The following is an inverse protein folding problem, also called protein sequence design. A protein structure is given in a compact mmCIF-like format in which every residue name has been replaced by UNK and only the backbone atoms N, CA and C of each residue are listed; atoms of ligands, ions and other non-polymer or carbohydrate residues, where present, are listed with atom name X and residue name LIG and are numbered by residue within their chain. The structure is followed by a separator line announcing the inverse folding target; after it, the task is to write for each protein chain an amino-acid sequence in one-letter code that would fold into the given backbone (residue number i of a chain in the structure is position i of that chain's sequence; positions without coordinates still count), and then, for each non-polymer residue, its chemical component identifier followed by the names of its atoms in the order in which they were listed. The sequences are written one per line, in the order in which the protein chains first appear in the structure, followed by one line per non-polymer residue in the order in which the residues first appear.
data_IF_607906361408
#
_entry.id   IF_607906361408
#
_cell.length_a   1.000
_cell.length_b   1.000
_cell.length_c   1.000
_cell.angle_alpha   90.00
_cell.angle_beta   90.00
_cell.angle_gamma   90.00
#
_symmetry.space_group_name_H-M   'P 1'
#
loop_
_entity.id
_entity.type
_entity.pdbx_description
1 polymer ?
#
# COMPACT_ATOMS: atom_id res chain seq x y z
N UNK A 1 -40.63 -5.54 -40.74
CA UNK A 1 -40.48 -4.46 -39.49
C UNK A 1 -39.25 -4.86 -38.55
N UNK A 2 -38.71 -5.96 -38.46
CA UNK A 2 -37.82 -6.95 -37.03
C UNK A 2 -36.53 -5.62 -37.29
N UNK A 3 -36.13 -5.46 -38.29
CA UNK A 3 -34.63 -5.13 -38.18
C UNK A 3 -34.75 -3.31 -37.68
N UNK A 4 -35.17 -2.62 -38.05
CA UNK A 4 -35.55 -1.30 -37.38
C UNK A 4 -35.45 -0.90 -35.98
N UNK A 5 -36.06 -2.01 -35.28
CA UNK A 5 -36.31 -1.68 -33.86
C UNK A 5 -35.30 -2.58 -33.28
N UNK A 6 -34.01 -3.64 -33.33
CA UNK A 6 -32.96 -3.83 -33.32
C UNK A 6 -31.98 -2.64 -33.19
N UNK A 7 -31.81 -2.04 -34.86
CA UNK A 7 -30.73 -0.86 -34.74
C UNK A 7 -30.87 0.31 -34.12
N UNK A 8 -32.17 0.84 -33.71
CA UNK A 8 -32.86 1.87 -32.63
C UNK A 8 -32.47 0.92 -31.27
N UNK A 9 -32.24 -0.01 -30.77
CA UNK A 9 -32.06 -0.46 -29.41
C UNK A 9 -30.39 -0.49 -29.52
N UNK A 10 -29.62 -0.93 -30.49
CA UNK A 10 -27.94 -1.26 -30.86
C UNK A 10 -27.79 0.38 -30.13
N UNK A 11 -28.31 1.53 -31.14
CA UNK A 11 -28.03 2.80 -31.05
C UNK A 11 -28.05 3.34 -29.49
N UNK A 12 -29.28 3.30 -28.64
CA UNK A 12 -29.78 3.41 -27.59
C UNK A 12 -28.70 2.74 -26.60
N UNK A 13 -28.13 1.60 -26.38
CA UNK A 13 -26.96 0.66 -26.23
C UNK A 13 -25.55 2.40 -25.72
N UNK A 14 -25.65 1.90 -27.42
CA UNK A 14 -24.26 2.91 -27.94
C UNK A 14 -24.26 4.27 -27.10
N UNK A 15 -25.25 5.23 -26.86
CA UNK A 15 -25.35 6.44 -26.55
C UNK A 15 -25.27 6.17 -25.35
N UNK A 16 -26.09 5.41 -24.25
CA UNK A 16 -25.42 5.02 -22.97
C UNK A 16 -24.53 4.90 -22.71
N UNK A 17 -23.54 3.97 -22.99
CA UNK A 17 -22.37 3.68 -22.79
C UNK A 17 -21.25 4.89 -22.64
N UNK A 18 -21.61 5.73 -24.05
CA UNK A 18 -20.67 6.88 -24.38
C UNK A 18 -21.18 7.64 -23.11
N UNK A 19 -22.65 7.87 -22.47
CA UNK A 19 -22.90 8.73 -21.66
C UNK A 19 -22.21 8.21 -20.28
N UNK A 20 -21.84 6.88 -19.96
CA UNK A 20 -21.67 6.31 -19.04
C UNK A 20 -19.93 6.79 -19.05
N UNK A 21 -19.64 6.52 -19.50
CA UNK A 21 -17.63 6.76 -20.47
C UNK A 21 -17.81 8.69 -20.36
N UNK A 22 -18.29 9.56 -20.44
CA UNK A 22 -18.16 10.75 -20.19
C UNK A 22 -18.60 11.91 -18.65
N UNK A 23 -19.43 10.26 -18.00
CA UNK A 23 -19.08 10.46 -16.56
C UNK A 23 -18.15 10.56 -15.42
N UNK A 24 -17.84 9.70 -16.34
CA UNK A 24 -16.43 8.98 -15.49
C UNK A 24 -15.56 10.49 -15.42
N UNK A 25 -15.02 10.77 -14.09
CA UNK A 25 -14.43 11.68 -13.82
C UNK A 25 -12.88 11.86 -14.04
N UNK A 26 -12.80 12.51 -15.46
CA UNK A 26 -11.22 12.96 -16.07
C UNK A 26 -10.33 12.29 -14.49
N UNK A 27 -10.19 11.23 -14.30
CA UNK A 27 -8.81 11.55 -13.56
C UNK A 27 -7.38 12.06 -14.10
N UNK A 28 -7.03 13.37 -14.08
CA UNK A 28 -5.65 14.18 -14.29
C UNK A 28 -5.03 12.93 -13.66
N UNK A 29 -4.29 12.24 -14.54
CA UNK A 29 -3.21 11.70 -14.37
C UNK A 29 -1.63 12.00 -14.31
N UNK A 30 -1.71 13.21 -13.45
CA UNK A 30 -0.50 14.06 -13.34
C UNK A 30 0.77 13.17 -12.50
N UNK A 31 1.53 12.88 -13.83
CA UNK A 31 3.18 12.14 -13.85
C UNK A 31 3.61 13.45 -12.78
N UNK A 32 3.66 13.11 -11.41
CA UNK A 32 5.10 13.85 -10.25
C UNK A 32 6.10 12.87 -10.39
N UNK A 33 6.81 13.94 -10.43
CA UNK A 33 8.22 13.24 -9.67
C UNK A 33 7.90 11.88 -8.67
N UNK A 34 8.36 11.43 -8.66
CA UNK A 34 8.39 10.89 -7.48
C UNK A 34 9.06 11.29 -6.42
N UNK A 35 7.83 12.01 -5.05
CA UNK A 35 8.71 12.98 -4.25
C UNK A 35 9.74 11.58 -3.12
N UNK A 36 11.27 12.55 -2.66
CA UNK A 36 11.95 12.19 -1.87
C UNK A 36 10.94 11.24 -0.94
N UNK A 37 11.65 10.33 -0.14
CA UNK A 37 11.03 9.30 1.14
C UNK A 37 10.80 10.04 2.21
N UNK A 38 9.16 10.02 2.49
CA UNK A 38 8.97 10.50 3.89
C UNK A 38 10.10 10.04 5.18
N UNK A 39 10.57 10.64 6.06
CA UNK A 39 11.46 10.67 7.24
C UNK A 39 10.42 11.07 8.43
N UNK A 40 10.05 10.48 9.08
CA UNK A 40 8.98 11.01 10.84
C UNK A 40 9.90 10.36 12.04
N UNK A 41 10.27 11.23 12.69
CA UNK A 41 11.16 10.88 13.86
C UNK A 41 10.85 10.91 15.09
N UNK A 42 10.70 11.07 16.41
CA UNK A 42 10.48 11.73 17.76
C UNK A 42 9.96 12.86 17.71
N UNK A 43 11.07 13.15 17.10
CA UNK A 43 11.44 15.23 17.07
C UNK A 43 10.45 15.78 15.77
N UNK A 44 10.12 14.80 14.69
CA UNK A 44 9.34 15.14 13.77
C UNK A 44 8.21 16.60 14.34
N UNK A 45 8.66 17.39 14.21
CA UNK A 45 7.34 18.69 14.21
C UNK A 45 5.97 18.35 13.13
N UNK A 46 5.01 19.11 13.55
CA UNK A 46 3.88 19.50 12.22
C UNK A 46 4.38 20.06 11.00
N UNK A 47 4.20 19.02 10.09
CA UNK A 47 4.37 18.94 8.39
C UNK A 47 3.74 18.63 7.33
N UNK A 48 4.48 19.08 6.44
CA UNK A 48 3.25 18.43 5.17
C UNK A 48 3.96 18.48 3.66
N UNK A 49 3.71 17.88 2.84
CA UNK A 49 4.17 18.23 1.82
C UNK A 49 3.00 17.50 0.18
N UNK A 50 3.69 17.48 -0.72
CA UNK A 50 2.46 17.07 -1.63
C UNK A 50 2.11 15.87 -1.80
N UNK A 51 0.53 15.56 -1.50
CA UNK A 51 -0.70 14.57 -1.10
C UNK A 51 0.02 14.05 0.43
N UNK A 52 0.44 14.58 1.34
CA UNK A 52 1.13 14.00 2.44
C UNK A 52 0.83 15.34 4.14
N UNK A 53 0.40 15.08 4.51
CA UNK A 53 0.72 15.78 5.83
C UNK A 53 0.70 15.05 7.28
N UNK A 54 1.38 15.40 7.96
CA UNK A 54 1.90 15.22 9.44
C UNK A 54 1.34 15.70 10.69
N UNK A 55 0.79 15.37 11.40
CA UNK A 55 0.54 16.00 13.02
C UNK A 55 1.37 15.43 14.25
N UNK A 56 2.24 15.94 14.54
CA UNK A 56 3.23 15.50 16.04
C UNK A 56 2.38 14.76 17.12
N UNK A 57 1.09 15.98 17.75
CA UNK A 57 0.69 15.35 18.64
C UNK A 57 -0.25 14.52 18.69
N UNK A 58 -0.44 13.63 17.72
CA UNK A 58 -1.52 12.12 17.27
C UNK A 58 -0.44 11.51 16.60
N UNK A 59 1.21 11.69 16.28
CA UNK A 59 1.64 10.74 15.40
C UNK A 59 0.76 10.50 14.14
N UNK A 60 0.38 10.88 13.82
CA UNK A 60 -0.39 11.01 12.35
C UNK A 60 0.53 11.53 11.65
N UNK A 61 0.40 10.65 9.92
CA UNK A 61 0.97 11.03 8.27
C UNK A 61 -0.78 10.38 8.02
N UNK A 62 -0.90 11.47 7.27
CA UNK A 62 -2.43 11.37 6.30
C UNK A 62 -1.72 11.50 4.83
N UNK A 63 -1.94 10.58 4.15
CA UNK A 63 -1.59 10.37 2.70
C UNK A 63 -2.97 10.38 2.04
N UNK A 64 -2.88 11.61 1.25
CA UNK A 64 -3.81 11.82 -0.18
C UNK A 64 -3.06 12.57 -1.21
N UNK A 65 -2.79 11.30 -2.26
CA UNK A 65 -2.32 11.72 -3.07
C UNK A 65 -1.19 11.79 -3.39
N UNK A 66 -0.74 11.05 -2.29
CA UNK A 66 1.29 11.07 -2.14
C UNK A 66 1.70 10.26 -3.08
N UNK A 67 2.76 10.45 -4.02
CA UNK A 67 3.31 9.65 -5.12
C UNK A 67 4.61 10.16 -4.92
N UNK A 68 5.44 9.12 -4.08
CA UNK A 68 7.05 8.98 -3.78
C UNK A 68 7.61 7.80 -3.25
N UNK A 69 8.87 8.24 -2.64
CA UNK A 69 9.70 6.85 -2.20
C UNK A 69 9.33 6.67 -0.96
N UNK A 70 10.00 5.65 -0.18
CA UNK A 70 9.84 4.84 1.23
C UNK A 70 9.19 5.78 1.98
N UNK A 71 8.70 5.20 3.36
CA UNK A 71 8.45 5.90 4.36
C UNK A 71 9.36 5.32 5.67
N UNK A 72 9.83 6.19 5.98
CA UNK A 72 10.41 5.94 7.09
C UNK A 72 10.57 5.87 8.35
N UNK A 73 10.39 5.49 9.63
CA UNK A 73 10.06 5.81 10.61
C UNK A 73 10.95 5.71 12.25
N UNK A 74 11.15 6.38 12.98
CA UNK A 74 12.38 6.31 14.23
C UNK A 74 12.26 7.55 15.34
N UNK A 75 12.54 6.73 16.34
CA UNK A 75 12.14 7.02 17.60
C UNK A 75 10.48 7.36 17.98
N UNK A 76 9.68 6.99 17.87
CA UNK A 76 7.73 6.75 17.74
C UNK A 76 7.70 5.88 18.35
N UNK A 77 6.83 5.50 19.71
CA UNK A 77 6.75 4.43 19.29
C UNK A 77 5.48 3.60 18.91
N UNK A 78 4.32 4.95 17.85
CA UNK A 78 3.65 3.90 17.25
C UNK A 78 3.50 5.21 15.97
N UNK A 79 3.22 4.83 14.60
CA UNK A 79 3.18 5.94 13.89
C UNK A 79 1.41 5.75 13.12
N UNK A 80 0.52 6.43 13.04
CA UNK A 80 -0.60 6.01 12.87
C UNK A 80 -0.35 6.92 11.08
N UNK A 81 -1.00 5.66 10.07
CA UNK A 81 -1.09 6.26 8.43
C UNK A 81 -2.19 6.08 8.77
N UNK A 82 -3.04 7.65 7.83
CA UNK A 82 -4.31 7.34 7.52
C UNK A 82 -4.33 8.00 6.03
N UNK A 83 -5.04 7.15 5.28
CA UNK A 83 -5.01 6.86 3.86
C UNK A 83 -6.48 7.76 3.80
N UNK A 84 -6.37 9.12 2.66
CA UNK A 84 -7.39 9.89 2.09
C UNK A 84 -7.20 10.08 0.69
N UNK A 85 -7.90 8.95 0.24
CA UNK A 85 -7.47 8.87 -1.64
C UNK A 85 -6.52 7.76 -2.00
N UNK A 86 -5.55 7.91 -3.23
CA UNK A 86 -4.96 7.30 -3.49
C UNK A 86 -3.59 7.69 -3.80
N UNK A 87 -2.61 6.83 -2.76
CA UNK A 87 -1.28 7.01 -3.00
C UNK A 87 -0.26 5.97 -3.44
N UNK A 88 1.00 5.89 -3.69
CA UNK A 88 1.68 5.14 -4.44
C UNK A 88 3.26 5.60 -3.79
N UNK A 89 3.81 4.47 -3.18
CA UNK A 89 5.14 4.01 -2.72
C UNK A 89 5.73 3.60 -3.84
N UNK A 90 6.62 4.11 -4.27
CA UNK A 90 7.85 3.11 -5.34
C UNK A 90 8.83 3.61 -5.33
N UNK A 91 10.37 2.57 -5.29
CA UNK A 91 11.18 2.42 -4.77
C UNK A 91 12.31 0.98 -5.32
N UNK A 92 12.84 1.47 -6.00
CA UNK A 92 13.58 0.11 -6.69
C UNK A 92 14.93 0.34 -6.22
N UNK A 93 15.53 -0.61 -6.15
CA UNK A 93 16.80 -0.74 -5.13
C UNK A 93 16.91 -1.92 -4.56
N UNK A 94 18.39 -2.34 -4.43
CA UNK A 94 18.95 -3.45 -4.20
C UNK A 94 18.46 -3.60 -2.67
N UNK A 95 18.27 -2.75 -2.16
CA UNK A 95 17.29 -2.91 -0.41
C UNK A 95 15.83 -2.92 0.02
N UNK A 96 15.37 -2.17 -1.14
CA UNK A 96 14.33 -1.28 -1.45
C UNK A 96 13.15 -1.80 0.01
N UNK A 97 12.46 -0.93 0.49
CA UNK A 97 11.62 -0.46 2.01
C UNK A 97 10.45 0.16 1.15
N UNK A 98 9.34 -0.22 1.79
CA UNK A 98 7.85 0.47 1.36
C UNK A 98 7.53 1.77 2.32
N UNK A 99 7.65 1.13 3.61
CA UNK A 99 7.51 1.59 4.80
C UNK A 99 7.98 0.84 5.98
N UNK A 100 9.24 0.94 6.57
CA UNK A 100 10.16 0.70 7.07
C UNK A 100 10.24 1.86 8.41
N UNK A 101 9.35 0.78 9.36
CA UNK A 101 10.02 1.26 11.13
C UNK A 101 10.82 0.47 12.10
N UNK A 102 11.91 1.60 13.24
CA UNK A 102 11.84 0.29 13.56
C UNK A 102 11.81 -0.71 14.51
N UNK A 103 12.78 -1.54 14.85
CA UNK A 103 11.90 -3.22 15.41
C UNK A 103 11.35 -3.40 16.53
N UNK A 104 10.75 -2.03 17.47
CA UNK A 104 9.93 -1.42 18.45
C UNK A 104 8.97 -0.74 17.85
N UNK A 105 8.71 -0.54 17.26
CA UNK A 105 7.73 0.91 16.77
C UNK A 105 6.63 0.08 15.51
N UNK A 106 5.30 0.12 16.09
CA UNK A 106 4.08 -0.12 15.77
C UNK A 106 3.54 0.91 14.08
N UNK A 107 3.06 0.11 13.83
CA UNK A 107 2.17 0.89 12.45
C UNK A 107 0.79 0.35 12.92
N UNK A 108 0.05 1.71 12.76
CA UNK A 108 -1.62 1.54 12.76
C UNK A 108 -1.94 1.86 11.37
N UNK A 109 -2.60 1.08 10.90
CA UNK A 109 -3.48 1.78 9.08
C UNK A 109 -4.48 1.80 9.27
N UNK A 110 -5.39 3.22 8.81
CA UNK A 110 -6.80 3.48 8.80
C UNK A 110 -7.14 4.25 8.04
N UNK A 111 -8.59 4.61 7.48
CA UNK A 111 -8.52 5.66 6.29
C UNK A 111 -9.61 5.10 5.21
N UNK A 112 -10.33 5.82 4.48
CA UNK A 112 -11.02 4.98 3.52
C UNK A 112 -10.49 4.92 1.97
N UNK A 113 -8.98 5.65 2.19
CA UNK A 113 -8.27 5.72 1.03
C UNK A 113 -7.13 4.25 0.42
N UNK A 114 -6.44 4.31 -0.55
CA UNK A 114 -5.66 3.26 -0.77
C UNK A 114 -4.14 3.89 -1.29
N UNK A 115 -3.35 2.73 -0.40
CA UNK A 115 -1.75 3.10 -0.74
C UNK A 115 -1.73 1.43 -1.85
N UNK A 116 -0.44 2.12 -2.48
CA UNK A 116 0.30 1.01 -3.49
C UNK A 116 1.55 0.92 -3.43
N UNK A 117 2.08 0.19 -2.98
CA UNK A 117 4.25 -0.27 -2.29
C UNK A 117 4.69 -0.54 -3.75
N UNK A 118 5.17 -0.17 -4.25
CA UNK A 118 6.17 -0.80 -5.36
C UNK A 118 7.47 -1.36 -4.63
N UNK A 119 7.99 -2.02 -4.14
CA UNK A 119 9.39 -2.50 -3.51
C UNK A 119 9.92 -3.61 -4.22
N UNK A 120 10.61 -3.00 -5.25
CA UNK A 120 11.38 -3.79 -6.59
C UNK A 120 13.05 -3.92 -6.93
N UNK A 121 13.84 -4.25 -7.41
CA UNK A 121 14.48 -4.36 -7.96
C UNK A 121 15.62 -4.64 -6.98
N UNK A 122 15.07 -5.45 -5.64
CA UNK A 122 16.32 -6.22 -4.96
C UNK A 122 16.65 -7.10 -5.28
N UNK A 123 18.32 -7.22 -5.02
CA UNK A 123 18.94 -8.13 -4.66
C UNK A 123 19.17 -8.66 -3.49
N UNK A 124 19.02 -7.61 -2.50
CA UNK A 124 18.88 -8.42 -1.09
C UNK A 124 17.30 -8.76 -0.45
N UNK A 125 17.26 -8.43 0.53
CA UNK A 125 16.61 -8.63 1.53
C UNK A 125 15.79 -7.17 1.57
N UNK A 126 14.50 -7.60 0.99
CA UNK A 126 12.99 -6.55 0.28
C UNK A 126 11.81 -6.78 1.56
N UNK A 127 10.95 -5.43 1.94
CA UNK A 127 10.28 -5.08 2.57
C UNK A 127 9.36 -4.43 2.06
N UNK A 128 7.87 -4.75 1.88
CA UNK A 128 6.58 -3.67 1.61
C UNK A 128 6.61 -3.33 3.04
N UNK A 129 6.37 -3.62 4.21
CA UNK A 129 6.16 -3.07 5.27
C UNK A 129 7.16 -3.98 6.24
N UNK A 130 7.92 -2.89 7.06
CA UNK A 130 8.51 -3.77 8.33
C UNK A 130 8.00 -2.76 9.28
N UNK A 131 7.44 -3.22 10.73
CA UNK A 131 7.51 -2.90 11.54
C UNK A 131 7.60 -3.62 13.06
N UNK A 132 7.40 -3.06 14.32
CA UNK A 132 6.69 -4.00 15.70
C UNK A 132 5.58 -4.87 15.49
N UNK A 133 4.44 -4.18 15.56
CA UNK A 133 2.99 -4.48 15.68
C UNK A 133 2.44 -3.62 14.28
N UNK A 134 2.15 -4.27 13.76
CA UNK A 134 0.98 -4.06 12.45
C UNK A 134 -0.74 -4.42 12.80
N UNK A 135 -1.30 -3.13 12.61
CA UNK A 135 -2.60 -3.15 12.67
C UNK A 135 -3.68 -2.38 11.32
N UNK A 136 -4.20 -3.01 10.99
CA UNK A 136 -5.25 -1.95 9.91
C UNK A 136 -6.57 -2.25 10.16
N UNK A 137 -7.29 -1.52 10.47
CA UNK A 137 -8.54 -1.32 10.66
C UNK A 137 -9.30 -0.81 9.47
N UNK A 138 -9.10 -0.04 8.52
CA UNK A 138 -9.84 0.03 7.40
C UNK A 138 -8.62 0.04 5.89
N UNK A 139 -9.27 0.82 4.72
CA UNK A 139 -8.72 1.36 4.05
C UNK A 139 -7.97 0.88 2.71
N UNK A 140 -7.49 0.26 1.61
CA UNK A 140 -6.69 -0.75 0.94
C UNK A 140 -5.26 -0.35 0.78
N UNK A 141 -4.16 -1.68 0.84
CA UNK A 141 -3.48 -1.21 0.69
C UNK A 141 -2.74 -2.87 -0.13
N UNK A 142 -2.06 -2.29 -1.04
CA UNK A 142 -1.70 -3.31 -2.34
C UNK A 142 0.32 -2.99 -1.99
N UNK A 143 0.47 -4.56 -2.06
CA UNK A 143 2.04 -4.58 -1.76
C UNK A 143 2.25 -5.21 -2.57
N UNK A 144 3.36 -4.73 -3.91
CA UNK A 144 3.81 -5.28 -4.81
C UNK A 144 5.35 -5.12 -4.67
N UNK A 145 6.50 -6.67 -4.18
CA UNK A 145 7.84 -6.37 -3.79
C UNK A 145 7.96 -7.30 -4.12
N UNK A 146 9.60 -7.25 -4.93
CA UNK A 146 10.00 -9.08 -5.32
C UNK A 146 11.77 -8.21 -5.41
N UNK A 147 12.29 -9.99 -4.82
CA UNK A 147 13.82 -9.68 -4.76
C UNK A 147 14.42 -11.16 -5.79
N UNK A 148 15.56 -10.82 -5.50
CA UNK A 148 16.29 -11.99 -6.20
C UNK A 148 16.79 -12.58 -4.56
N UNK A 149 16.82 -12.38 -3.88
CA UNK A 149 16.90 -12.63 -2.29
C UNK A 149 15.21 -13.42 -1.48
N UNK A 150 15.05 -12.76 -0.56
CA UNK A 150 14.18 -12.87 0.81
C UNK A 150 13.41 -11.88 0.33
N UNK A 151 11.93 -11.92 0.42
CA UNK A 151 11.13 -10.58 0.54
C UNK A 151 9.87 -11.09 1.13
N UNK A 152 9.39 -9.85 1.76
CA UNK A 152 8.17 -10.06 3.16
C UNK A 152 7.51 -8.68 2.09
N UNK A 153 5.85 -9.33 2.11
CA UNK A 153 4.44 -8.12 1.91
C UNK A 153 4.81 -7.50 3.28
N UNK A 154 4.55 -8.12 4.59
CA UNK A 154 4.66 -7.66 5.86
C UNK A 154 5.29 -8.68 6.83
N UNK A 155 6.48 -7.47 7.42
CA UNK A 155 7.12 -8.19 8.16
C UNK A 155 6.93 -7.68 9.00
N UNK A 156 5.91 -8.67 10.48
CA UNK A 156 6.03 -7.53 11.84
C UNK A 156 6.23 -8.52 13.02
N UNK A 157 7.15 -8.01 13.87
CA UNK A 157 7.98 -9.03 14.81
C UNK A 157 6.79 -9.17 15.92
N UNK A 158 6.04 -8.46 16.76
CA UNK A 158 5.56 -9.18 17.28
C UNK A 158 4.05 -9.56 16.84
N UNK A 159 3.07 -8.78 16.34
CA UNK A 159 1.35 -8.95 16.00
C UNK A 159 1.42 -8.64 14.85
N UNK A 160 0.12 -9.07 13.87
CA UNK A 160 -0.36 -8.57 12.78
C UNK A 160 -1.92 -8.93 12.83
N UNK A 161 -2.33 -7.76 12.78
CA UNK A 161 -4.06 -7.43 12.68
C UNK A 161 -4.05 -6.81 11.35
N UNK A 162 -5.19 -7.88 11.11
CA UNK A 162 -6.33 -7.22 9.88
C UNK A 162 -7.41 -7.12 10.39
N UNK A 163 -8.25 -5.78 10.92
CA UNK A 163 -9.66 -6.50 11.29
C UNK A 163 -10.62 -5.71 10.30
N UNK A 164 -10.32 -4.80 9.24
CA UNK A 164 -10.76 -4.12 8.24
C UNK A 164 -10.37 -3.74 7.12
N UNK A 165 -10.84 -3.13 6.02
CA UNK A 165 -10.32 -2.79 5.01
C UNK A 165 -9.72 -4.16 4.09
N UNK A 166 -8.72 -3.81 3.05
CA UNK A 166 -8.20 -4.90 2.24
C UNK A 166 -6.53 -4.71 1.80
N UNK A 167 -5.95 -5.89 2.08
CA UNK A 167 -4.45 -6.31 2.46
C UNK A 167 -4.26 -7.10 0.96
N UNK A 168 -3.31 -6.37 0.04
CA UNK A 168 -3.47 -7.68 -1.29
C UNK A 168 -1.76 -7.32 -1.08
N UNK A 169 -0.77 -9.04 -0.78
CA UNK A 169 0.72 -8.85 -1.16
C UNK A 169 0.74 -9.73 -1.67
N UNK A 170 1.62 -9.09 -3.24
CA UNK A 170 1.85 -9.92 -4.67
C UNK A 170 3.19 -9.55 -4.28
N UNK A 171 4.12 -10.94 -3.96
CA UNK A 171 5.85 -11.24 -3.88
C UNK A 171 6.16 -11.90 -4.56
N UNK A 172 6.96 -11.80 -5.30
CA UNK A 172 7.95 -12.72 -6.05
C UNK A 172 9.38 -12.56 -5.19
N UNK A 173 10.02 -13.53 -4.83
CA UNK A 173 10.73 -14.17 -3.98
C UNK A 173 11.52 -15.34 -5.33
N UNK A 174 13.27 -15.18 -5.18
CA UNK A 174 13.74 -16.38 -5.33
C UNK A 174 14.06 -17.52 -4.75
N UNK A 175 14.52 -17.10 -3.18
CA UNK A 175 14.30 -17.98 -2.44
C UNK A 175 14.19 -17.95 -0.89
N UNK A 176 13.30 -16.94 -0.55
CA UNK A 176 11.92 -17.21 0.29
C UNK A 176 11.64 -16.16 0.63
N UNK A 177 10.10 -15.85 -0.46
CA UNK A 177 9.33 -15.11 -0.19
C UNK A 177 8.03 -15.07 0.69
N UNK A 178 7.91 -14.63 1.76
CA UNK A 178 6.76 -14.24 2.65
C UNK A 178 5.72 -13.01 2.23
N UNK A 179 4.85 -13.86 2.26
CA UNK A 179 3.64 -12.35 1.89
C UNK A 179 3.04 -11.83 3.80
N UNK A 180 2.45 -12.31 4.69
CA UNK A 180 2.26 -11.94 5.78
C UNK A 180 3.18 -12.37 6.67
N UNK A 181 4.26 -12.02 7.59
CA UNK A 181 4.93 -12.91 8.52
C UNK A 181 4.98 -11.96 9.88
N UNK A 182 4.32 -12.63 10.51
CA UNK A 182 4.54 -12.65 12.11
C UNK A 182 5.53 -13.45 13.21
N UNK A 183 6.81 -12.93 13.27
CA UNK A 183 7.67 -13.49 14.23
C UNK A 183 7.57 -14.67 15.59
N UNK A 184 6.82 -13.09 16.48
CA UNK A 184 6.82 -14.07 17.73
C UNK A 184 5.02 -14.32 18.29
N UNK A 185 4.67 -13.36 18.04
CA UNK A 185 2.88 -13.06 18.41
C UNK A 185 2.03 -13.64 17.43
N UNK A 186 0.82 -13.08 17.56
CA UNK A 186 -0.69 -13.42 16.66
C UNK A 186 -0.51 -12.96 15.38
N UNK A 187 -0.99 -13.70 14.26
CA UNK A 187 -1.53 -13.25 12.70
C UNK A 187 -2.89 -13.60 13.22
N UNK A 188 -3.69 -12.07 13.14
CA UNK A 188 -5.34 -12.20 13.27
C UNK A 188 -6.13 -11.60 11.50
N UNK A 189 -6.87 -12.29 11.14
CA UNK A 189 -7.48 -11.59 10.41
C UNK A 189 -9.34 -11.61 10.61
N UNK A 190 -9.60 -10.35 10.95
CA UNK A 190 -11.06 -10.64 11.65
C UNK A 190 -12.41 -10.31 10.50
N UNK A 191 -13.28 -10.91 10.87
CA UNK A 191 -14.20 -10.96 9.29
C UNK A 191 -14.51 -10.03 9.10
N UNK A 192 -14.15 -8.56 8.86
CA UNK A 192 -14.48 -7.22 8.46
C UNK A 192 -13.18 -7.08 7.23
N UNK A 193 -12.13 -8.03 7.36
CA UNK A 193 -10.65 -8.05 6.43
C UNK A 193 -11.23 -8.79 5.25
N UNK A 194 -10.50 -8.49 4.28
CA UNK A 194 -10.38 -8.90 2.68
C UNK A 194 -8.93 -9.21 2.77
N UNK A 195 -8.15 -10.04 2.79
CA UNK A 195 -6.38 -10.52 2.69
C UNK A 195 -6.81 -11.43 1.92
N UNK A 196 -5.89 -11.02 0.71
CA UNK A 196 -4.89 -11.73 -0.50
C UNK A 196 -3.85 -11.51 -0.51
N UNK A 197 -3.13 -12.71 -0.48
CA UNK A 197 -1.43 -12.91 -0.19
C UNK A 197 -1.20 -13.89 -1.47
N UNK A 198 -0.30 -13.59 -2.81
CA UNK A 198 0.64 -14.48 -3.74
C UNK A 198 1.82 -14.12 -3.60
N UNK A 199 2.43 -15.25 -3.12
CA UNK A 199 3.86 -15.68 -3.33
C UNK A 199 4.33 -16.37 -4.48
N UNK A 200 5.17 -15.79 -5.04
CA UNK A 200 5.76 -16.96 -6.13
C UNK A 200 7.27 -16.62 -5.95
N UNK A 201 7.54 -18.28 -5.34
CA UNK A 201 8.78 -18.49 -5.17
C UNK A 201 9.67 -18.84 -6.22
N UNK A 202 10.58 -18.59 -7.04
CA UNK A 202 11.47 -19.07 -8.13
C UNK A 202 11.89 -19.81 -8.32
N UNK A 203 12.69 -20.41 -7.17
CA UNK A 203 13.42 -21.21 -6.46
C UNK A 203 14.91 -20.83 -7.07
N UNK A 204 16.39 -21.55 -6.19
CA UNK A 204 16.94 -21.51 -6.37
C UNK A 204 17.74 -22.69 -6.94
N UNK A 205 17.68 -22.98 -8.38
CA UNK A 205 18.15 -24.14 -8.93
C UNK A 205 19.70 -24.20 -8.61
#
# INVERSE_FOLDING_TARGET
MKAKTKLNSLLSMLIALAMLLGMLPAMSLTAFAAEPGISITGSTADSSGTGWSYVESTKTLTLSGYNGGYIQGSGLSTLNLVLEGTSTITVDDANAKGIALENNQNLNISGSGSLTINATGGSNLIYGIECNKFTMTSGTVTINANSSKMVYGVNANDSLSVTGGKLTANITGTSDGRGLYCKTGKLTVGSGAEVDVTVTNNGSN
#
